data_IF_995489586045
#
_entry.id   IF_995489586045
#
_cell.length_a   1.000
_cell.length_b   1.000
_cell.length_c   1.000
_cell.angle_alpha   90.00
_cell.angle_beta   90.00
_cell.angle_gamma   90.00
#
_symmetry.space_group_name_H-M   'P 1'
#
loop_
_entity.id
_entity.type
_entity.pdbx_description
1 polymer ?
#
# COMPACT_ATOMS: atom_id res chain seq x y z
N UNK A 1 2.37 10.06 0.53
CA UNK A 1 2.37 10.40 -1.35
C UNK A 1 1.47 11.13 -1.49
N UNK A 2 1.31 12.78 -2.26
CA UNK A 2 -0.27 13.44 -2.38
C UNK A 2 -0.83 12.85 -2.91
N UNK A 3 -0.27 12.19 -4.13
CA UNK A 3 -1.15 11.38 -5.26
C UNK A 3 -1.03 10.36 -5.51
N UNK A 4 -1.46 9.10 -5.41
CA UNK A 4 -1.39 7.48 -5.78
C UNK A 4 -1.44 6.94 -6.98
N UNK A 5 -1.55 8.26 -8.15
CA UNK A 5 -2.21 7.25 -9.02
C UNK A 5 -0.46 7.87 -10.45
N UNK A 6 0.16 6.67 -10.59
CA UNK A 6 1.68 6.99 -11.35
C UNK A 6 1.04 6.17 -13.07
N UNK A 7 1.10 7.09 -13.62
CA UNK A 7 0.89 6.78 -15.15
C UNK A 7 -1.04 5.91 -15.16
N UNK A 8 -1.62 6.62 -15.03
CA UNK A 8 -2.95 6.07 -14.53
C UNK A 8 -3.20 4.82 -13.87
N UNK A 9 -2.31 4.26 -13.22
CA UNK A 9 -1.96 2.65 -12.28
C UNK A 9 -2.33 4.09 -10.44
N UNK A 10 -3.14 3.05 -10.33
CA UNK A 10 -3.61 2.92 -8.79
C UNK A 10 -2.20 2.26 -7.79
N UNK A 11 -1.37 3.13 -6.99
CA UNK A 11 -0.79 2.70 -5.87
C UNK A 11 -1.44 1.47 -5.31
N UNK A 12 -0.43 0.29 -4.69
CA UNK A 12 -1.20 -0.96 -3.95
C UNK A 12 -1.12 -0.21 -2.44
N UNK A 13 -2.24 -0.27 -1.96
CA UNK A 13 -2.19 0.00 -0.22
C UNK A 13 -2.31 -1.50 0.41
N UNK A 14 -1.75 -2.08 0.92
CA UNK A 14 -2.03 -3.60 1.62
C UNK A 14 -2.14 -3.09 3.15
N UNK A 15 -3.03 -3.95 3.56
CA UNK A 15 -3.39 -3.56 4.98
C UNK A 15 -4.04 -4.88 5.58
N UNK A 16 -3.98 -4.79 7.43
CA UNK A 16 -4.40 -5.87 7.53
C UNK A 16 -5.05 -5.76 8.99
N UNK A 17 -6.23 -6.66 9.69
CA UNK A 17 -6.30 -7.18 11.03
C UNK A 17 -7.46 -7.47 11.19
N UNK A 18 -7.58 -7.50 12.54
CA UNK A 18 -8.71 -8.76 13.23
C UNK A 18 -10.18 -8.79 12.75
N UNK A 19 -10.60 -7.47 12.89
CA UNK A 19 -11.98 -6.92 12.89
C UNK A 19 -12.15 -6.68 11.46
N UNK A 20 -13.43 -7.71 11.31
CA UNK A 20 -13.64 -7.25 9.90
C UNK A 20 -14.31 -5.96 9.49
N UNK A 21 -15.47 -5.39 10.70
CA UNK A 21 -15.69 -3.75 10.00
C UNK A 21 -14.55 -3.05 10.29
N UNK A 22 -13.73 -3.24 11.26
CA UNK A 22 -12.61 -1.45 11.09
C UNK A 22 -11.90 -2.03 9.73
N UNK A 23 -11.87 -3.07 9.16
CA UNK A 23 -10.87 -3.17 7.82
C UNK A 23 -11.62 -2.92 6.60
N UNK A 24 -13.17 -3.06 7.00
CA UNK A 24 -14.17 -2.44 5.70
C UNK A 24 -14.18 -0.97 5.94
N UNK A 25 -13.58 -0.75 7.21
CA UNK A 25 -13.74 1.14 7.11
C UNK A 25 -12.57 1.48 6.51
N UNK A 26 -11.38 0.98 7.07
CA UNK A 26 -9.97 1.31 6.25
C UNK A 26 -10.25 1.13 4.67
N UNK A 27 -10.42 -0.11 4.29
CA UNK A 27 -10.54 0.03 3.06
C UNK A 27 -11.50 1.40 2.00
N UNK A 28 -12.55 1.73 2.57
CA UNK A 28 -13.49 2.71 2.04
C UNK A 28 -12.47 3.76 2.14
N UNK A 29 -11.38 4.22 3.38
CA UNK A 29 -10.44 5.39 3.28
C UNK A 29 -9.40 5.20 2.38
N UNK A 30 -8.81 3.72 1.77
CA UNK A 30 -7.95 3.84 1.28
C UNK A 30 -8.38 3.96 -0.26
N UNK A 31 -9.40 4.11 -0.29
CA UNK A 31 -10.50 4.12 -1.53
C UNK A 31 -10.51 5.34 -2.31
N UNK A 32 -10.56 6.00 -0.97
CA UNK A 32 -11.40 7.90 -0.66
C UNK A 32 -9.99 8.49 -1.22
N UNK A 33 -9.08 8.34 -1.09
CA UNK A 33 -7.57 8.42 -0.99
C UNK A 33 -6.86 8.27 -2.55
N UNK A 34 -7.67 7.31 -2.96
CA UNK A 34 -7.16 6.83 -4.56
C UNK A 34 -5.89 5.74 -4.73
N UNK A 35 -5.76 4.80 -3.57
CA UNK A 35 -4.89 3.21 -3.38
C UNK A 35 -6.04 2.84 -4.42
N UNK A 36 -5.34 1.46 -4.32
CA UNK A 36 -5.88 0.27 -4.17
C UNK A 36 -5.46 -0.33 -3.54
N UNK A 37 -7.08 -0.94 -2.61
CA UNK A 37 -6.69 -1.88 -1.72
C UNK A 37 -6.04 -3.22 -1.28
N UNK A 38 -5.70 -3.81 -0.97
CA UNK A 38 -5.42 -5.33 -0.77
C UNK A 38 -5.36 -5.65 0.92
N UNK A 39 -6.32 -6.49 0.74
CA UNK A 39 -6.29 -6.54 2.51
C UNK A 39 -5.33 -8.04 2.44
N UNK A 40 -4.18 -8.25 3.53
CA UNK A 40 -3.82 -9.67 3.73
C UNK A 40 -4.22 -10.38 4.88
N UNK A 41 -5.34 -10.31 5.16
CA UNK A 41 -5.99 -10.89 6.26
C UNK A 41 -5.72 -10.15 8.05
N UNK A 42 -5.26 -12.03 8.81
CA UNK A 42 -4.89 -11.00 10.11
C UNK A 42 -3.98 -10.23 10.34
N UNK A 43 -4.05 -9.60 11.73
CA UNK A 43 -2.54 -8.44 12.02
C UNK A 43 -1.49 -9.04 12.23
N UNK A 44 -1.40 -10.34 11.99
CA UNK A 44 0.41 -11.06 12.11
C UNK A 44 0.57 -10.91 10.58
N UNK A 45 -0.28 -10.31 9.89
CA UNK A 45 0.09 -10.01 8.57
C UNK A 45 0.93 -8.69 8.45
N UNK A 46 1.48 -8.08 9.35
CA UNK A 46 2.10 -6.37 9.72
C UNK A 46 3.23 -6.86 9.46
N UNK A 47 3.71 -8.30 9.94
CA UNK A 47 4.94 -8.43 10.18
C UNK A 47 5.87 -8.86 8.42
N UNK A 48 5.05 -8.60 7.57
CA UNK A 48 5.54 -8.41 6.34
C UNK A 48 5.63 -7.07 5.58
N UNK A 49 4.21 -5.76 6.23
CA UNK A 49 3.82 -4.86 6.26
C UNK A 49 5.33 -4.06 6.32
N UNK A 50 5.44 -3.70 7.41
CA UNK A 50 6.73 -2.85 8.27
C UNK A 50 7.99 -3.40 7.58
N UNK A 51 8.29 -4.71 6.81
CA UNK A 51 9.82 -4.77 6.50
C UNK A 51 9.65 -4.16 4.60
N UNK A 52 7.80 -4.47 4.12
CA UNK A 52 7.88 -3.83 2.78
C UNK A 52 8.19 -2.37 2.48
N UNK A 53 7.30 -1.87 4.09
CA UNK A 53 7.82 -0.18 4.25
C UNK A 53 9.45 0.39 3.90
N UNK A 54 10.22 -0.27 4.70
CA UNK A 54 11.48 -0.28 4.53
C UNK A 54 12.34 -0.34 3.48
N UNK A 55 11.51 -1.35 2.39
CA UNK A 55 12.07 -1.42 1.45
C UNK A 55 11.45 0.09 0.66
N UNK A 56 10.30 0.56 0.40
CA UNK A 56 9.95 1.93 0.18
C UNK A 56 11.37 2.91 0.67
N UNK A 57 11.20 3.15 1.79
CA UNK A 57 11.84 4.30 2.22
C UNK A 57 13.69 4.18 1.93
N UNK A 58 13.84 2.64 1.58
CA UNK A 58 15.57 2.83 1.38
C UNK A 58 15.88 3.28 -0.07
N UNK A 59 14.86 2.94 -0.61
CA UNK A 59 14.63 2.86 -2.26
C UNK A 59 14.63 4.63 -2.76
N UNK A 60 13.71 4.88 -1.60
CA UNK A 60 13.62 6.66 -1.70
C UNK A 60 14.36 7.51 -1.41
N UNK A 61 15.28 7.00 0.10
CA UNK A 61 15.66 7.92 0.60
C UNK A 61 17.78 7.17 0.67
N UNK A 62 17.77 6.03 0.06
CA UNK A 62 19.09 5.83 -0.13
C UNK A 62 19.69 5.43 -1.83
N UNK A 63 18.59 4.74 -2.14
CA UNK A 63 19.22 4.93 -3.84
C UNK A 63 18.55 5.64 -4.47
N UNK A 64 17.72 7.03 -4.33
CA UNK A 64 18.09 7.91 -5.06
C UNK A 64 16.77 7.80 -6.00
N UNK A 65 15.55 7.21 -5.46
CA UNK A 65 14.66 6.85 -6.68
C UNK A 65 13.57 8.03 -6.26
N UNK A 66 13.58 9.00 -4.83
CA UNK A 66 12.86 9.68 -4.38
C UNK A 66 11.43 9.59 -4.04
N UNK A 67 10.50 10.16 -3.65
CA UNK A 67 9.13 10.39 -3.50
C UNK A 67 8.14 10.39 -3.98
N UNK A 68 8.47 9.99 -5.60
CA UNK A 68 7.37 9.95 -6.45
C UNK A 68 7.32 8.81 -7.26
N UNK A 69 7.46 8.10 -6.41
CA UNK A 69 7.55 6.16 -6.44
C UNK A 69 6.64 5.43 -5.67
N UNK A 70 5.84 4.69 -6.10
CA UNK A 70 4.96 3.72 -5.53
C UNK A 70 4.79 2.02 -5.17
N UNK A 71 4.56 1.23 -4.42
CA UNK A 71 4.80 0.05 -5.03
C UNK A 71 3.01 -0.29 -5.48
N UNK A 72 3.15 -1.08 -6.53
CA UNK A 72 2.39 -1.40 -7.24
C UNK A 72 2.28 -2.84 -7.86
N UNK A 73 0.60 -3.68 -7.49
CA UNK A 73 0.63 -5.12 -8.06
C UNK A 73 0.12 -4.87 -9.56
N UNK A 74 0.91 -5.56 -10.31
CA UNK A 74 1.04 -6.53 -11.92
C UNK A 74 -0.43 -7.95 -11.95
N UNK A 75 -0.97 -7.60 -12.24
CA UNK A 75 -1.86 -8.65 -12.41
C UNK A 75 -2.34 -9.15 -14.20
N UNK A 76 -2.58 -10.34 -14.45
CA UNK A 76 -2.70 -10.76 -15.97
C UNK A 76 -3.93 -11.09 -16.23
N UNK A 77 -4.45 -10.13 -17.00
CA UNK A 77 -5.84 -10.58 -17.58
C UNK A 77 -6.42 -12.01 -17.92
#
# INVERSE_FOLDING_TARGET
>A
MANPVIEGRKAAMYYCGEGQAAKETVRGLIQDVGFEPIDLGPLASARYLEPMAMVWILSAMKYGLGREQALGLLRKT
#
